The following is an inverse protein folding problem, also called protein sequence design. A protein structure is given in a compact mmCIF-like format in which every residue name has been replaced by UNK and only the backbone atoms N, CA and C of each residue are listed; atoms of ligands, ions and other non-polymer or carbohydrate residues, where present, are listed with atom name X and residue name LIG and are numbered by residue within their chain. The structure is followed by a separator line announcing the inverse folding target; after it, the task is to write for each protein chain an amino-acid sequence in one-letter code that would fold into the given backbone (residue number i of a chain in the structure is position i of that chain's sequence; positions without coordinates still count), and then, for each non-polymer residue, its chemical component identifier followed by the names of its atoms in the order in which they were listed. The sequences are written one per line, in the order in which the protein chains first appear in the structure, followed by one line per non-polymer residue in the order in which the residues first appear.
data_IF_735027990629
#
_entry.id   IF_735027990629
#
_cell.length_a   1.000
_cell.length_b   1.000
_cell.length_c   1.000
_cell.angle_alpha   90.00
_cell.angle_beta   90.00
_cell.angle_gamma   90.00
#
_symmetry.space_group_name_H-M   'P 1'
#
loop_
_entity.id
_entity.type
_entity.pdbx_description
1 polymer ?
#
# COMPACT_ATOMS: atom_id res chain seq x y z
N UNK A 1 34.89 -37.33 31.93
CA UNK A 1 36.10 -36.06 32.40
C UNK A 1 36.01 -35.73 30.53
N UNK A 2 35.53 -35.78 29.53
CA UNK A 2 34.97 -35.26 28.52
C UNK A 2 34.11 -34.05 28.49
N UNK A 3 32.91 -33.75 29.60
CA UNK A 3 32.08 -32.56 29.80
C UNK A 3 32.73 -31.73 29.92
N UNK A 4 33.57 -31.42 30.79
CA UNK A 4 34.46 -30.34 31.53
C UNK A 4 35.39 -29.65 30.48
N UNK A 5 35.92 -30.39 29.01
CA UNK A 5 36.38 -29.73 28.20
C UNK A 5 35.74 -29.12 26.94
N UNK A 6 34.17 -29.71 26.67
CA UNK A 6 33.67 -29.12 25.58
C UNK A 6 33.03 -28.21 25.72
N UNK A 7 32.24 -27.78 27.66
CA UNK A 7 31.89 -26.74 28.33
C UNK A 7 32.44 -26.15 28.57
N UNK A 8 34.26 -26.25 28.48
CA UNK A 8 35.00 -24.48 28.84
C UNK A 8 35.28 -24.36 27.81
N UNK A 9 35.38 -24.96 26.31
CA UNK A 9 35.19 -24.47 24.77
C UNK A 9 34.05 -23.71 24.28
N UNK A 10 32.73 -24.27 24.68
CA UNK A 10 31.26 -23.21 24.70
C UNK A 10 31.63 -21.78 25.18
N UNK A 11 31.87 -22.13 26.83
CA UNK A 11 32.42 -20.88 27.34
C UNK A 11 32.93 -19.66 26.91
N UNK A 12 34.33 -20.60 26.37
CA UNK A 12 35.07 -19.31 25.62
C UNK A 12 35.14 -18.84 24.05
N UNK A 13 34.05 -19.82 23.35
CA UNK A 13 33.77 -19.09 22.39
C UNK A 13 32.29 -18.19 22.48
N UNK A 14 31.48 -18.60 23.18
CA UNK A 14 30.57 -17.57 23.92
C UNK A 14 31.14 -16.34 24.55
N UNK A 15 32.41 -16.09 24.63
CA UNK A 15 32.70 -14.85 25.45
C UNK A 15 33.76 -13.93 23.99
N UNK A 16 34.30 -14.81 23.09
CA UNK A 16 34.82 -14.11 21.93
C UNK A 16 34.00 -13.15 21.55
N UNK A 17 32.57 -13.83 20.60
CA UNK A 17 31.98 -12.06 20.24
C UNK A 17 31.83 -11.26 21.40
N UNK A 18 31.50 -10.00 21.58
CA UNK A 18 30.79 -9.20 22.48
C UNK A 18 29.78 -8.76 22.39
N UNK A 19 28.67 -8.74 23.51
CA UNK A 19 27.42 -8.56 23.27
C UNK A 19 26.88 -7.02 22.36
N UNK A 20 28.03 -5.89 22.88
CA UNK A 20 28.36 -4.50 21.81
C UNK A 20 28.10 -4.98 20.63
N UNK A 21 29.05 -5.94 20.37
CA UNK A 21 29.45 -6.09 18.68
C UNK A 21 28.42 -6.51 17.55
N UNK A 22 27.52 -7.31 18.26
CA UNK A 22 25.96 -7.87 17.99
C UNK A 22 24.87 -6.72 18.01
N UNK A 23 24.95 -5.52 18.59
CA UNK A 23 24.13 -4.74 19.47
C UNK A 23 24.31 -3.72 17.84
N UNK A 24 25.90 -3.26 17.79
CA UNK A 24 26.41 -2.61 16.40
C UNK A 24 25.79 -3.02 14.81
N UNK A 25 25.90 -4.42 14.99
CA UNK A 25 26.05 -5.17 13.97
C UNK A 25 24.56 -5.06 13.45
N UNK A 26 23.75 -5.23 14.52
CA UNK A 26 21.68 -5.21 14.27
C UNK A 26 21.89 -4.06 14.07
N UNK A 27 22.27 -2.58 14.24
CA UNK A 27 21.94 -1.19 14.22
C UNK A 27 22.32 -0.95 12.66
N UNK A 28 23.33 -1.50 12.39
CA UNK A 28 23.80 -1.18 10.77
C UNK A 28 23.18 -2.06 9.65
N UNK A 29 22.99 -3.72 10.43
CA UNK A 29 21.70 -4.27 9.52
C UNK A 29 20.32 -3.76 9.25
N UNK A 30 19.62 -3.06 10.31
CA UNK A 30 18.77 -2.22 10.48
C UNK A 30 18.19 -1.19 9.76
N UNK A 31 19.77 -0.34 9.96
CA UNK A 31 19.35 0.54 8.68
C UNK A 31 19.66 0.10 6.63
N UNK A 32 20.26 -0.86 6.75
CA UNK A 32 20.34 -1.91 5.40
C UNK A 32 18.75 -2.23 5.34
N UNK A 33 18.16 -2.78 6.20
CA UNK A 33 16.77 -3.54 5.94
C UNK A 33 15.65 -2.22 5.60
N UNK A 34 15.68 -1.08 6.52
CA UNK A 34 14.98 0.27 6.63
C UNK A 34 15.19 0.73 5.16
N UNK A 35 16.41 0.90 4.90
CA UNK A 35 16.77 1.44 3.40
C UNK A 35 15.90 0.20 2.29
N UNK A 36 16.23 -1.22 1.78
CA UNK A 36 15.61 -1.87 1.24
C UNK A 36 14.05 -2.14 1.62
N UNK A 37 13.42 -1.51 2.22
CA UNK A 37 11.75 -1.72 2.57
C UNK A 37 11.76 -0.65 1.85
N UNK A 38 12.06 0.72 2.11
CA UNK A 38 12.15 2.61 1.81
C UNK A 38 12.06 2.23 0.24
N UNK A 39 12.90 1.25 -0.47
CA UNK A 39 13.03 1.20 -1.84
C UNK A 39 11.69 0.24 -2.70
N UNK A 40 11.21 -0.38 -1.74
CA UNK A 40 9.44 -1.25 -2.32
C UNK A 40 8.87 -0.38 -2.20
N UNK A 41 8.85 0.40 -1.19
CA UNK A 41 7.88 1.10 -0.96
C UNK A 41 7.81 2.57 -1.92
N UNK A 42 9.01 3.03 -2.79
CA UNK A 42 8.54 3.92 -3.24
C UNK A 42 8.81 3.44 -5.18
N UNK A 43 9.11 2.29 -5.50
CA UNK A 43 8.97 1.55 -5.94
C UNK A 43 7.52 1.10 -6.84
N UNK A 44 6.92 0.95 -5.49
CA UNK A 44 5.17 0.86 -6.17
C UNK A 44 4.67 2.22 -5.86
N UNK A 45 5.52 3.49 -5.20
CA UNK A 45 4.74 4.73 -5.53
C UNK A 45 4.69 5.30 -6.97
N UNK A 46 5.75 4.50 -7.29
CA UNK A 46 6.30 4.96 -8.51
C UNK A 46 5.27 4.81 -9.80
N UNK A 47 4.95 3.38 -9.68
CA UNK A 47 4.24 2.69 -10.48
C UNK A 47 2.43 3.30 -10.49
N UNK A 48 2.06 3.67 -8.80
CA UNK A 48 1.15 4.54 -8.68
C UNK A 48 0.82 5.53 -9.62
N UNK A 49 2.21 6.41 -9.29
CA UNK A 49 1.92 7.50 -10.28
C UNK A 49 1.86 7.66 -11.69
N UNK A 50 2.01 6.08 -12.38
CA UNK A 50 2.38 5.99 -13.63
C UNK A 50 1.02 5.24 -13.81
N UNK A 51 0.02 4.51 -13.20
CA UNK A 51 -1.49 4.23 -13.23
C UNK A 51 -2.00 5.47 -13.66
N UNK A 52 -1.93 6.56 -12.57
CA UNK A 52 -2.84 8.05 -12.56
C UNK A 52 -2.43 8.76 -13.77
N UNK A 53 -1.34 8.73 -14.13
CA UNK A 53 -0.46 9.61 -15.76
C UNK A 53 -1.34 9.05 -16.80
N UNK A 54 -1.22 7.71 -16.94
CA UNK A 54 -1.62 6.78 -18.02
C UNK A 54 -3.21 7.07 -17.72
N UNK A 55 -3.85 7.28 -16.67
CA UNK A 55 -5.04 7.36 -16.96
C UNK A 55 -5.80 8.68 -17.03
N UNK A 56 -4.97 9.78 -16.75
CA UNK A 56 -4.94 10.96 -17.58
C UNK A 56 -4.67 11.15 -18.66
N UNK A 57 -4.05 10.25 -19.62
CA UNK A 57 -3.55 10.51 -21.00
C UNK A 57 -5.16 9.57 -21.67
N UNK A 58 -5.68 8.60 -21.17
CA UNK A 58 -6.84 8.27 -21.58
C UNK A 58 -7.08 6.49 -22.77
N UNK A 59 -5.39 6.39 -22.93
CA UNK A 59 -4.86 5.37 -23.06
C UNK A 59 -5.39 3.94 -22.14
N UNK A 60 -6.40 3.24 -22.62
CA UNK A 60 -7.25 1.79 -21.83
C UNK A 60 -6.11 1.07 -21.36
N UNK A 61 -5.80 0.22 -22.71
CA UNK A 61 -4.52 -0.39 -22.59
C UNK A 61 -3.11 -0.16 -22.39
N UNK A 62 -2.78 1.26 -22.01
CA UNK A 62 -1.62 1.28 -21.03
C UNK A 62 -2.24 1.73 -19.50
N UNK A 63 -3.27 2.29 -19.26
CA UNK A 63 -3.91 1.92 -18.05
C UNK A 63 -3.55 0.72 -17.28
N UNK A 64 -4.20 0.00 -18.50
CA UNK A 64 -4.72 -1.89 -17.75
C UNK A 64 -3.26 -2.18 -17.49
N UNK A 65 -2.11 -2.26 -18.59
CA UNK A 65 -0.87 -2.57 -17.88
C UNK A 65 -0.18 -1.96 -17.06
N UNK A 66 -0.65 -0.98 -16.60
CA UNK A 66 0.16 0.04 -15.58
C UNK A 66 -0.38 -0.95 -14.12
N UNK A 67 -2.04 -0.94 -14.39
CA UNK A 67 -2.85 -1.45 -13.38
C UNK A 67 -2.04 -2.99 -12.50
N UNK A 68 -2.00 -3.86 -13.86
CA UNK A 68 -1.50 -5.19 -13.85
C UNK A 68 0.70 -5.01 -13.06
N UNK A 69 1.06 -3.77 -13.63
CA UNK A 69 2.53 -3.80 -13.08
C UNK A 69 2.81 -3.29 -11.69
N UNK A 70 1.44 -2.55 -11.63
CA UNK A 70 1.30 -2.21 -10.26
C UNK A 70 0.68 -3.45 -9.05
N UNK A 71 0.22 -4.06 -9.38
CA UNK A 71 -0.46 -5.36 -9.24
C UNK A 71 0.91 -6.56 -8.94
N UNK A 72 1.10 -6.69 -9.40
CA UNK A 72 2.65 -7.61 -9.55
C UNK A 72 3.77 -7.16 -8.39
N UNK A 73 4.12 -5.67 -8.58
CA UNK A 73 4.78 -5.12 -7.83
C UNK A 73 4.39 -5.59 -6.45
N UNK A 74 3.38 -4.93 -6.42
CA UNK A 74 2.45 -5.17 -4.97
C UNK A 74 2.58 -6.23 -4.01
N UNK A 75 2.06 -7.57 -5.02
CA UNK A 75 2.23 -8.57 -4.77
C UNK A 75 3.06 -9.67 -4.30
N UNK A 76 4.85 -8.86 -4.92
CA UNK A 76 5.83 -9.00 -4.86
C UNK A 76 6.71 -8.74 -3.51
N UNK A 77 6.57 -7.56 -3.08
CA UNK A 77 7.44 -6.70 -2.13
C UNK A 77 6.66 -6.71 -1.25
N UNK A 78 7.70 -6.58 -0.25
CA UNK A 78 7.04 -6.31 1.37
C UNK A 78 6.91 -4.82 1.38
N UNK A 79 6.07 -3.83 2.17
CA UNK A 79 5.63 -2.41 2.37
C UNK A 79 5.56 -1.78 1.32
N UNK A 80 4.68 -2.48 0.47
CA UNK A 80 4.35 -2.02 -1.24
C UNK A 80 3.09 -1.91 -1.51
N UNK A 81 2.37 -1.80 -0.59
CA UNK A 81 0.78 -2.15 -0.05
C UNK A 81 0.56 -0.21 -1.00
N UNK A 82 -0.54 -0.49 -2.16
CA UNK A 82 -0.57 0.47 -2.69
C UNK A 82 -1.79 1.35 -2.29
N UNK A 83 -2.55 1.47 -1.06
CA UNK A 83 -3.39 1.69 -0.25
C UNK A 83 -4.85 1.77 -1.63
N UNK A 84 -5.63 2.53 -1.58
CA UNK A 84 -6.93 2.48 -2.08
C UNK A 84 -6.75 3.79 -3.09
N UNK A 85 -6.78 3.63 -4.39
CA UNK A 85 -6.96 4.65 -5.55
C UNK A 85 -8.00 4.20 -6.75
N UNK A 86 -7.98 5.49 -7.54
CA UNK A 86 -9.47 5.49 -8.09
C UNK A 86 -8.43 6.25 -9.81
N UNK A 87 -9.41 5.46 -10.77
CA UNK A 87 -8.92 5.73 -12.41
C UNK A 87 -10.05 7.25 -12.53
N UNK A 88 -9.77 8.22 -11.74
CA UNK A 88 -10.62 9.69 -11.65
C UNK A 88 -10.74 9.47 -13.44
N UNK A 89 -9.90 9.70 -14.08
CA UNK A 89 -10.23 10.72 -15.20
C UNK A 89 -10.84 9.26 -16.31
N UNK A 90 -11.03 7.94 -15.97
CA UNK A 90 -11.41 7.23 -17.14
C UNK A 90 -12.85 7.32 -16.49
N UNK A 91 -13.23 7.30 -15.07
CA UNK A 91 -14.76 7.51 -14.60
C UNK A 91 -15.40 8.65 -15.13
N UNK A 92 -14.30 10.16 -15.35
CA UNK A 92 -15.18 11.28 -15.57
C UNK A 92 -15.42 11.18 -17.06
N UNK A 93 -14.49 10.35 -18.15
CA UNK A 93 -15.17 10.82 -19.34
C UNK A 93 -15.93 9.52 -19.56
N UNK A 94 -16.09 8.10 -18.54
CA UNK A 94 -17.55 7.07 -18.75
C UNK A 94 -18.73 7.60 -18.14
N UNK A 95 -18.81 8.93 -17.02
CA UNK A 95 -19.99 9.34 -17.21
C UNK A 95 -20.24 10.38 -18.07
N UNK A 96 -19.46 11.31 -18.13
CA UNK A 96 -19.82 12.28 -19.66
C UNK A 96 -20.21 11.32 -20.68
N UNK A 97 -19.70 10.12 -20.91
CA UNK A 97 -20.53 9.78 -22.27
C UNK A 97 -22.01 8.82 -22.39
N UNK A 98 -22.23 8.84 -20.54
CA UNK A 98 -23.30 8.08 -20.41
C UNK A 98 -24.65 9.03 -20.49
N UNK A 99 -23.98 10.50 -20.47
CA UNK A 99 -25.02 11.47 -19.74
C UNK A 99 -25.01 12.39 -21.58
N UNK A 100 -23.85 12.36 -22.35
CA UNK A 100 -24.09 12.33 -23.81
C UNK A 100 -25.16 11.41 -24.17
N UNK A 101 -25.37 9.82 -24.49
CA UNK A 101 -26.29 9.06 -24.34
C UNK A 101 -27.64 9.45 -24.28
N UNK A 102 -27.71 10.33 -22.89
CA UNK A 102 -29.11 10.15 -22.30
C UNK A 102 -29.50 11.72 -22.83
N UNK A 103 -28.53 12.85 -23.40
CA UNK A 103 -28.90 14.06 -24.22
C UNK A 103 -29.26 13.52 -25.73
N UNK A 104 -28.73 12.13 -26.08
CA UNK A 104 -29.38 11.82 -27.82
C UNK A 104 -31.00 11.70 -27.83
N UNK A 105 -31.25 11.32 -26.95
CA UNK A 105 -33.00 10.63 -26.27
C UNK A 105 -34.22 11.95 -26.80
N UNK A 106 -33.35 13.27 -26.50
CA UNK A 106 -34.37 14.42 -27.17
C UNK A 106 -33.85 15.32 -26.94
N UNK A 107 -34.34 16.75 -28.04
CA UNK A 107 -33.60 18.39 -27.85
C UNK A 107 -33.70 18.68 -26.48
N UNK A 108 -34.87 18.42 -25.49
CA UNK A 108 -34.97 18.52 -24.52
C UNK A 108 -34.36 18.13 -23.44
N UNK A 109 -33.96 16.93 -23.55
CA UNK A 109 -33.05 16.62 -22.48
C UNK A 109 -31.29 16.78 -22.64
N UNK A 110 -31.36 16.95 -24.10
CA UNK A 110 -30.17 17.76 -24.20
C UNK A 110 -29.86 19.12 -23.79
N UNK A 111 -30.81 19.90 -23.82
CA UNK A 111 -30.72 21.53 -23.39
C UNK A 111 -30.75 21.70 -21.94
N UNK A 112 -31.84 20.46 -21.12
CA UNK A 112 -31.46 20.31 -19.71
C UNK A 112 -30.18 19.43 -19.02
N UNK A 113 -29.69 18.98 -19.65
CA UNK A 113 -28.37 18.33 -19.54
C UNK A 113 -26.93 19.41 -19.70
N UNK A 114 -27.33 20.18 -20.95
CA UNK A 114 -26.08 21.55 -21.23
C UNK A 114 -26.40 22.62 -20.00
N UNK A 115 -27.76 23.14 -19.30
CA UNK A 115 -27.73 23.83 -18.54
C UNK A 115 -27.51 23.69 -17.39
N UNK A 116 -28.01 22.03 -16.58
CA UNK A 116 -27.18 21.22 -15.61
C UNK A 116 -25.30 21.18 -15.55
N UNK A 117 -24.96 20.96 -17.00
CA UNK A 117 -23.27 21.12 -17.10
C UNK A 117 -22.78 22.99 -16.49
N UNK A 118 -23.30 23.94 -17.15
CA UNK A 118 -22.63 24.88 -17.29
C UNK A 118 -22.81 25.57 -15.38
N UNK A 119 -24.12 25.29 -15.09
CA UNK A 119 -24.24 25.49 -13.57
C UNK A 119 -22.83 24.85 -12.91
N UNK A 120 -22.76 23.59 -12.64
CA UNK A 120 -22.08 22.75 -12.15
C UNK A 120 -21.34 22.51 -12.50
N UNK A 121 -20.60 22.47 -13.74
CA UNK A 121 -18.71 22.19 -14.27
C UNK A 121 -17.95 23.03 -13.55
N UNK A 122 -18.52 24.35 -13.52
CA UNK A 122 -17.33 25.35 -12.78
C UNK A 122 -16.89 25.45 -11.81
N UNK A 123 -18.08 24.61 -10.71
CA UNK A 123 -18.14 24.52 -9.43
C UNK A 123 -17.22 23.55 -8.52
N UNK A 124 -16.98 22.33 -9.41
CA UNK A 124 -16.47 21.23 -9.13
C UNK A 124 -15.01 20.63 -9.84
N UNK A 125 -14.40 20.16 -9.75
CA UNK A 125 -13.22 19.94 -10.45
C UNK A 125 -13.68 18.15 -10.69
N UNK A 126 -14.17 17.97 -11.92
CA UNK A 126 -14.72 16.44 -12.02
C UNK A 126 -16.08 15.93 -11.87
N UNK A 127 -15.95 14.75 -12.04
CA UNK A 127 -17.80 13.95 -11.65
C UNK A 127 -17.40 13.21 -9.99
N UNK A 128 -17.73 14.21 -9.11
CA UNK A 128 -17.57 13.84 -7.90
C UNK A 128 -19.01 13.59 -7.46
N UNK A 129 -19.26 12.85 -5.89
CA UNK A 129 -20.44 12.84 -5.44
C UNK A 129 -21.26 14.11 -5.02
N UNK A 130 -20.70 15.51 -5.01
CA UNK A 130 -21.44 16.51 -4.81
C UNK A 130 -21.61 17.39 -6.32
N UNK A 131 -20.66 17.16 -7.01
CA UNK A 131 -20.90 17.21 -8.71
C UNK A 131 -22.72 16.75 -9.12
N UNK A 132 -22.21 15.48 -8.47
CA UNK A 132 -23.38 14.77 -8.98
C UNK A 132 -24.90 15.19 -8.57
N UNK A 133 -24.80 15.79 -7.50
CA UNK A 133 -26.27 16.16 -6.39
C UNK A 133 -26.40 17.42 -7.24
N UNK A 134 -25.47 18.35 -7.29
CA UNK A 134 -25.63 19.76 -8.12
C UNK A 134 -26.41 19.38 -9.09
N UNK A 135 -26.18 18.79 -10.34
CA UNK A 135 -25.97 18.30 -11.89
C UNK A 135 -27.73 17.77 -11.24
N UNK A 136 -28.20 16.72 -10.65
CA UNK A 136 -29.22 16.09 -10.91
C UNK A 136 -30.34 17.33 -10.07
N UNK A 137 -29.89 18.02 -8.92
CA UNK A 137 -30.45 19.10 -8.53
C UNK A 137 -30.93 20.20 -10.09
N UNK A 138 -29.71 20.23 -10.54
CA UNK A 138 -30.21 21.43 -11.86
C UNK A 138 -31.63 20.78 -12.89
N UNK A 139 -31.12 19.44 -12.82
CA UNK A 139 -31.95 18.48 -14.34
C UNK A 139 -33.50 18.58 -13.54
N UNK A 140 -33.88 18.59 -11.74
CA UNK A 140 -34.72 18.36 -11.67
C UNK A 140 -35.41 19.61 -11.86
N UNK A 141 -35.21 21.12 -12.06
CA UNK A 141 -35.64 22.38 -12.23
C UNK A 141 -36.30 22.51 -14.03
N UNK A 142 -36.45 21.54 -14.13
CA UNK A 142 -36.56 21.45 -15.88
C UNK A 142 -37.79 20.61 -16.25
N UNK A 143 -39.04 21.73 -16.51
CA UNK A 143 -40.24 21.34 -16.67
C UNK A 143 -41.09 20.06 -17.27
N UNK A 144 -40.14 19.26 -17.77
CA UNK A 144 -40.60 17.71 -18.55
C UNK A 144 -41.43 17.05 -17.76
N UNK A 145 -42.61 16.74 -18.05
CA UNK A 145 -43.22 16.30 -17.79
C UNK A 145 -43.27 14.85 -18.40
N UNK A 146 -42.68 14.24 -19.24
CA UNK A 146 -42.09 12.70 -19.19
C UNK A 146 -40.45 13.11 -18.86
N UNK A 147 -40.43 11.38 -17.81
CA UNK A 147 -39.43 11.27 -16.90
C UNK A 147 -38.03 11.29 -17.77
N UNK A 148 -37.61 12.49 -18.40
CA UNK A 148 -36.10 12.48 -18.93
C UNK A 148 -35.26 11.32 -17.87
N UNK A 149 -34.90 10.24 -19.19
CA UNK A 149 -34.13 9.18 -18.63
C UNK A 149 -32.87 9.35 -17.98
N UNK A 150 -32.94 9.31 -16.95
CA UNK A 150 -31.94 9.66 -15.51
C UNK A 150 -30.92 8.62 -16.37
N UNK A 151 -29.84 9.73 -16.21
CA UNK A 151 -27.99 8.84 -17.05
C UNK A 151 -27.82 8.28 -15.54
N UNK A 152 -27.79 6.72 -16.34
CA UNK A 152 -27.67 5.75 -15.81
C UNK A 152 -25.78 6.04 -15.65
N UNK A 153 -25.38 6.31 -14.89
CA UNK A 153 -23.84 6.65 -14.21
C UNK A 153 -23.41 5.10 -14.20
N UNK A 154 -22.12 5.19 -14.63
CA UNK A 154 -21.03 4.05 -14.41
C UNK A 154 -20.54 4.04 -12.67
N UNK A 155 -20.84 2.60 -11.92
CA UNK A 155 -20.13 2.63 -10.44
C UNK A 155 -19.20 3.02 -9.81
N UNK A 156 -18.74 3.75 -9.20
CA UNK A 156 -17.50 4.01 -8.70
C UNK A 156 -16.46 3.23 -8.29
N UNK A 157 -17.26 2.03 -7.66
CA UNK A 157 -16.51 0.82 -7.40
C UNK A 157 -16.07 0.35 -8.87
N UNK A 158 -16.18 0.71 -10.04
CA UNK A 158 -15.60 -0.35 -11.03
C UNK A 158 -14.05 0.34 -11.26
N UNK A 159 -13.90 1.75 -10.51
CA UNK A 159 -12.86 2.38 -11.00
C UNK A 159 -11.80 2.21 -9.75
N UNK A 160 -12.01 1.58 -8.94
CA UNK A 160 -11.40 1.73 -7.35
C UNK A 160 -10.57 0.37 -7.43
N UNK A 161 -9.38 0.23 -7.40
CA UNK A 161 -7.93 -0.59 -6.75
C UNK A 161 -7.93 -0.39 -5.53
N UNK A 162 -7.16 -1.42 -4.77
CA UNK A 162 -6.62 -1.58 -3.82
C UNK A 162 -5.71 -2.80 -4.08
N UNK A 163 -3.98 -2.52 -3.92
CA UNK A 163 -3.36 -4.17 -3.99
C UNK A 163 -2.33 -4.41 -2.51
N UNK A 164 -2.65 -5.17 -2.17
CA UNK A 164 -2.24 -5.80 -0.16
C UNK A 164 -0.41 -5.93 -1.10
N UNK A 165 0.20 -5.70 0.23
CA UNK A 165 1.35 -6.48 -0.44
C UNK A 165 1.81 -7.45 0.77
N UNK A 166 2.72 -8.67 1.02
CA UNK A 166 2.50 -9.44 1.76
C UNK A 166 4.00 -9.54 3.34
N UNK A 167 3.68 -9.61 4.28
CA UNK A 167 3.95 -9.33 5.45
C UNK A 167 5.74 -9.64 5.11
N UNK A 168 5.87 -10.77 4.38
CA UNK A 168 7.07 -11.00 4.33
C UNK A 168 7.69 -11.47 2.55
N UNK A 169 8.86 -10.73 1.62
CA UNK A 169 8.59 -10.92 0.24
C UNK A 169 10.75 -11.75 0.42
N UNK A 170 10.59 -12.63 -0.45
CA UNK A 170 11.80 -13.13 -0.77
C UNK A 170 12.83 -12.98 -1.26
N UNK A 171 12.82 -10.86 -0.92
CA UNK A 171 13.72 -9.79 -1.93
C UNK A 171 14.82 -9.70 -0.66
N UNK A 172 15.36 -8.25 -1.22
CA UNK A 172 16.66 -7.95 -0.34
C UNK A 172 16.33 -7.07 0.87
N UNK A 173 15.20 -6.79 0.73
CA UNK A 173 14.30 -6.19 2.20
C UNK A 173 14.17 -7.72 2.97
N UNK A 174 13.40 -8.84 2.49
CA UNK A 174 13.00 -9.47 3.06
C UNK A 174 14.14 -10.57 3.75
N UNK A 175 15.13 -10.90 2.93
CA UNK A 175 16.33 -11.36 3.42
C UNK A 175 17.05 -10.46 4.91
N UNK A 176 16.92 -9.25 4.62
CA UNK A 176 17.87 -7.69 5.61
C UNK A 176 16.76 -8.32 6.55
N UNK A 177 15.48 -8.46 6.76
CA UNK A 177 14.70 -8.40 8.12
C UNK A 177 14.83 -9.55 8.79
N UNK A 178 14.93 -10.98 7.95
CA UNK A 178 15.46 -12.54 8.47
C UNK A 178 16.88 -12.15 9.07
N UNK A 179 17.79 -11.67 8.55
CA UNK A 179 18.85 -11.44 9.22
C UNK A 179 19.34 -10.08 10.71
N UNK A 180 18.12 -9.31 10.56
CA UNK A 180 18.15 -8.35 11.89
C UNK A 180 17.43 -9.66 13.27
N UNK A 181 16.24 -10.16 12.48
CA UNK A 181 15.69 -11.30 13.44
C UNK A 181 16.62 -12.19 14.34
N UNK A 182 17.78 -12.77 13.18
CA UNK A 182 18.64 -13.79 13.72
C UNK A 182 19.54 -13.03 14.84
N UNK A 183 19.86 -11.85 14.39
CA UNK A 183 20.97 -11.40 15.43
C UNK A 183 19.77 -10.97 16.75
N UNK A 184 18.54 -10.26 16.52
CA UNK A 184 18.34 -10.37 18.19
C UNK A 184 17.73 -11.78 18.30
N UNK A 185 17.57 -12.38 18.40
CA UNK A 185 17.76 -14.32 18.84
C UNK A 185 18.90 -14.32 19.12
N UNK A 186 20.33 -13.89 18.60
CA UNK A 186 21.08 -14.40 19.16
C UNK A 186 21.41 -13.39 20.91
N UNK A 187 21.13 -12.26 20.77
CA UNK A 187 21.31 -11.30 21.68
C UNK A 187 20.28 -11.97 22.44
N UNK A 188 19.39 -12.04 22.25
CA UNK A 188 18.08 -12.71 23.69
C UNK A 188 18.49 -14.16 23.71
N UNK A 189 18.92 -14.72 23.26
CA UNK A 189 19.56 -16.00 23.83
C UNK A 189 20.41 -15.83 24.91
N UNK A 190 21.83 -15.14 24.41
CA UNK A 190 22.96 -14.80 25.20
C UNK A 190 22.64 -13.85 26.57
N UNK A 191 21.57 -12.88 26.68
CA UNK A 191 21.10 -12.28 27.74
C UNK A 191 20.03 -13.51 28.74
N UNK A 192 20.17 -14.18 28.35
CA UNK A 192 18.88 -15.34 28.91
C UNK A 192 19.81 -16.31 29.35
N UNK A 193 20.72 -16.50 28.77
CA UNK A 193 21.95 -17.65 29.46
C UNK A 193 22.60 -16.60 30.53
N UNK A 194 23.30 -15.82 30.28
CA UNK A 194 23.76 -15.03 31.60
C UNK A 194 22.57 -14.51 32.53
N UNK A 195 21.67 -14.32 32.70
CA UNK A 195 20.70 -14.36 33.45
C UNK A 195 20.35 -15.69 34.54
N UNK A 196 20.59 -16.87 33.82
CA UNK A 196 20.18 -18.52 34.48
C UNK A 196 21.75 -18.01 34.95
N UNK A 197 22.80 -18.55 34.71
CA UNK A 197 24.16 -18.31 35.19
C UNK A 197 23.91 -17.18 36.37
N UNK A 198 23.69 -16.30 36.18
CA UNK A 198 23.65 -15.20 37.88
C UNK A 198 22.97 -16.10 38.90
N UNK A 199 21.22 -16.76 38.45
CA UNK A 199 19.89 -17.03 39.19
C UNK A 199 20.96 -18.03 39.58
N UNK A 200 21.99 -19.29 39.13
CA UNK A 200 22.27 -20.58 39.29
C UNK A 200 23.63 -20.30 40.59
N UNK A 201 24.19 -19.62 40.13
CA UNK A 201 24.94 -18.75 41.23
C UNK A 201 24.87 -18.43 42.20
N UNK A 202 23.90 -17.62 42.15
CA UNK A 202 23.13 -16.64 43.27
C UNK A 202 22.58 -17.84 44.35
N UNK A 203 22.19 -18.74 43.92
CA UNK A 203 21.30 -19.79 45.16
C UNK A 203 22.16 -20.86 45.72
N UNK A 204 23.55 -20.58 44.90
CA UNK A 204 24.53 -21.47 45.01
C UNK A 204 25.09 -21.11 46.22
N UNK A 205 25.61 -20.12 45.98
CA UNK A 205 25.82 -19.01 47.19
C UNK A 205 24.96 -18.47 48.52
N UNK A 206 24.02 -18.71 48.33
CA UNK A 206 22.92 -18.69 49.31
C UNK A 206 23.10 -20.07 50.03
N UNK A 207 23.15 -21.22 49.44
CA UNK A 207 22.95 -22.73 49.96
C UNK A 207 24.37 -23.16 50.77
N UNK A 208 25.72 -22.06 50.79
CA UNK A 208 26.76 -22.45 51.61
C UNK A 208 26.94 -21.59 52.75
#
# INVERSE_FOLDING_TARGET
MSDRRQVRRSIQQLQKVKTWQLVLLLILMSFVAATFLRMNNTGMVQRRNAVAAADKVGNVPDTTARIYDLQRWSAAHMNADSGTFYLQEQYNRDAQRALSQSSDLSAASAQANADAEAVCHPQFNGWSTAYMQCFLAELAKHPSSEKLPEPKLPSPALYRYSFVSPLWSPDFAGWSIIGCLVIIFMIIGRIISLFVLRLMLRRHYQSV
#
